data_IF_485687485620
#
_entry.id   IF_485687485620
#
_cell.length_a   1.000
_cell.length_b   1.000
_cell.length_c   1.000
_cell.angle_alpha   90.00
_cell.angle_beta   90.00
_cell.angle_gamma   90.00
#
_symmetry.space_group_name_H-M   'P 1'
#
loop_
_entity.id
_entity.type
_entity.pdbx_description
1 polymer ?
#
# COMPACT_ATOMS: atom_id res chain seq x y z
N UNK A 1 1.01 7.10 -24.75
CA UNK A 1 -0.21 7.68 -24.53
C UNK A 1 -0.71 8.40 -25.07
N UNK A 2 -1.72 8.67 -26.01
CA UNK A 2 -2.49 9.79 -26.68
C UNK A 2 -2.89 11.40 -25.55
N UNK A 3 -2.41 12.16 -25.89
CA UNK A 3 -2.75 13.55 -25.21
C UNK A 3 -4.07 13.24 -23.93
N UNK A 4 -5.22 13.31 -24.71
CA UNK A 4 -6.08 13.32 -24.58
C UNK A 4 -6.55 12.28 -23.13
N UNK A 5 -5.94 11.17 -22.84
CA UNK A 5 -6.01 10.08 -22.02
C UNK A 5 -5.06 10.48 -20.91
N UNK A 6 -3.91 11.26 -20.76
CA UNK A 6 -3.31 11.75 -20.10
C UNK A 6 -4.13 12.58 -19.08
N UNK A 7 -4.51 13.32 -20.07
CA UNK A 7 -5.60 14.96 -19.69
C UNK A 7 -6.95 14.19 -18.79
N UNK A 8 -7.04 12.68 -18.90
CA UNK A 8 -8.24 12.43 -18.57
C UNK A 8 -7.55 11.82 -17.08
N UNK A 9 -6.20 11.12 -17.18
CA UNK A 9 -5.58 10.51 -15.95
C UNK A 9 -5.40 11.49 -14.71
N UNK A 10 -5.38 12.64 -14.96
CA UNK A 10 -5.07 14.04 -14.51
C UNK A 10 -6.08 14.61 -13.59
N UNK A 11 -7.37 14.48 -14.28
CA UNK A 11 -8.47 14.87 -13.81
C UNK A 11 -9.18 14.08 -13.04
N UNK A 12 -9.21 12.63 -13.03
CA UNK A 12 -9.61 11.57 -12.20
C UNK A 12 -8.81 11.23 -11.02
N UNK A 13 -7.19 11.78 -10.85
CA UNK A 13 -6.38 11.93 -9.88
C UNK A 13 -6.71 13.14 -9.23
N UNK A 14 -7.43 14.22 -9.71
CA UNK A 14 -7.78 15.58 -9.23
C UNK A 14 -9.10 15.63 -8.65
N UNK A 15 -10.24 14.93 -9.04
CA UNK A 15 -11.40 14.55 -8.50
C UNK A 15 -11.16 13.56 -7.19
N UNK A 16 -10.51 12.72 -7.36
CA UNK A 16 -10.35 11.87 -6.51
C UNK A 16 -9.44 12.57 -4.83
N UNK A 17 -8.99 13.36 -5.18
CA UNK A 17 -7.87 14.31 -4.16
C UNK A 17 -9.16 15.11 -3.88
N UNK A 18 -9.90 15.87 -4.69
CA UNK A 18 -10.54 16.66 -3.30
C UNK A 18 -11.85 15.97 -3.14
N UNK A 19 -12.34 14.88 -3.51
CA UNK A 19 -13.48 13.96 -2.99
C UNK A 19 -12.39 13.21 -1.42
N UNK A 20 -11.25 12.82 -1.38
CA UNK A 20 -10.97 12.68 -0.05
C UNK A 20 -10.29 13.54 0.81
N UNK A 21 -10.07 15.03 0.45
CA UNK A 21 -10.65 16.48 1.25
C UNK A 21 -11.87 16.01 1.73
N UNK A 22 -12.80 16.50 1.14
CA UNK A 22 -14.16 16.18 1.53
C UNK A 22 -14.09 14.98 2.48
N UNK A 23 -14.04 14.13 2.33
CA UNK A 23 -13.90 12.90 3.65
C UNK A 23 -13.11 13.41 4.60
N UNK A 24 -12.27 13.78 4.60
CA UNK A 24 -11.46 14.53 5.72
C UNK A 24 -12.17 15.40 6.60
N UNK A 25 -12.72 15.83 5.71
CA UNK A 25 -13.83 17.42 6.32
C UNK A 25 -15.00 16.94 7.27
N UNK A 26 -15.36 15.92 6.85
CA UNK A 26 -16.62 15.34 7.19
C UNK A 26 -16.27 14.82 8.22
N UNK A 27 -15.01 13.76 8.25
CA UNK A 27 -14.80 13.16 9.40
C UNK A 27 -13.99 13.58 10.33
N UNK A 28 -13.63 15.13 10.36
CA UNK A 28 -12.98 15.94 11.61
C UNK A 28 -13.09 15.45 12.86
N UNK A 29 -14.00 15.08 13.54
CA UNK A 29 -14.32 14.47 14.71
C UNK A 29 -13.23 13.28 15.05
N UNK A 30 -12.85 12.45 13.81
CA UNK A 30 -12.12 11.28 14.41
C UNK A 30 -10.62 11.62 13.67
N UNK A 31 -10.36 13.16 13.74
CA UNK A 31 -8.82 13.47 13.53
C UNK A 31 -7.26 12.89 14.65
N UNK A 32 -6.29 12.59 13.80
CA UNK A 32 -5.59 11.87 14.37
C UNK A 32 -4.28 12.76 14.37
N UNK A 33 -4.70 14.07 14.07
CA UNK A 33 -3.78 15.04 14.59
C UNK A 33 -3.47 15.48 15.82
N UNK A 34 -2.53 15.46 16.15
CA UNK A 34 -2.24 16.26 18.21
C UNK A 34 -2.54 17.31 17.96
N UNK A 35 -2.69 17.56 19.29
CA UNK A 35 -3.23 19.14 19.93
C UNK A 35 -1.75 20.03 19.99
N UNK A 36 -0.50 19.74 20.06
CA UNK A 36 -0.05 20.35 19.86
C UNK A 36 1.57 19.82 19.10
N UNK A 37 0.75 19.86 17.78
CA UNK A 37 2.37 19.38 16.49
C UNK A 37 3.22 19.73 16.59
N UNK A 38 4.38 19.16 16.48
CA UNK A 38 5.77 20.13 15.87
C UNK A 38 5.80 19.70 14.58
N UNK A 39 5.52 20.81 13.78
CA UNK A 39 5.48 20.75 12.34
C UNK A 39 6.79 21.07 11.55
N UNK A 40 6.86 20.02 10.44
CA UNK A 40 7.73 20.50 9.46
C UNK A 40 8.20 21.52 9.17
N UNK A 41 9.36 22.14 8.57
CA UNK A 41 9.70 23.11 8.36
C UNK A 41 8.78 23.78 6.63
N UNK A 42 8.61 22.53 6.19
CA UNK A 42 7.29 22.82 4.95
C UNK A 42 6.06 23.04 5.47
N UNK A 43 5.48 22.38 6.21
CA UNK A 43 4.30 22.64 6.94
C UNK A 43 3.93 24.07 7.61
N UNK A 44 5.49 24.73 8.30
CA UNK A 44 5.58 26.32 8.56
C UNK A 44 5.24 26.90 7.81
N UNK A 45 6.10 26.50 6.70
CA UNK A 45 6.22 27.76 5.53
C UNK A 45 4.79 27.85 4.68
N UNK A 46 4.31 26.52 4.28
CA UNK A 46 3.34 26.19 3.48
C UNK A 46 1.66 26.52 4.52
N UNK A 47 1.47 26.25 5.25
CA UNK A 47 0.35 25.53 6.11
C UNK A 47 0.04 24.18 6.25
N UNK A 48 -0.94 23.74 7.29
CA UNK A 48 -1.23 22.57 7.15
C UNK A 48 -1.91 22.26 5.82
N UNK A 49 -3.10 23.06 5.60
CA UNK A 49 -3.56 22.55 4.41
C UNK A 49 -3.16 21.71 2.99
N UNK A 50 -2.18 23.13 2.71
CA UNK A 50 -1.43 22.97 1.45
C UNK A 50 -0.72 21.86 0.97
N UNK A 51 0.02 21.74 2.69
CA UNK A 51 0.91 20.12 2.82
C UNK A 51 0.25 19.23 2.48
N UNK A 52 -0.34 19.33 3.61
CA UNK A 52 -2.12 17.79 3.40
C UNK A 52 -2.12 17.54 1.86
N UNK A 53 -2.91 18.94 1.44
CA UNK A 53 -2.97 18.44 -0.43
C UNK A 53 -1.64 18.60 -1.04
N UNK A 54 -0.76 18.77 -1.01
CA UNK A 54 0.46 18.57 -1.40
C UNK A 54 0.99 17.04 -1.49
N UNK A 55 0.64 15.86 -0.20
CA UNK A 55 0.85 14.67 0.18
C UNK A 55 -0.09 13.91 -1.23
N UNK A 56 -1.67 14.52 -0.96
CA UNK A 56 -2.73 13.82 -1.47
C UNK A 56 -2.49 13.70 -3.08
N UNK A 57 -1.70 15.29 -3.19
CA UNK A 57 -1.04 14.79 -5.13
C UNK A 57 -0.09 14.03 -5.11
N UNK A 58 0.72 13.90 -4.11
CA UNK A 58 1.77 12.66 -4.59
C UNK A 58 1.37 11.65 -4.23
N UNK A 59 0.27 10.71 -3.55
CA UNK A 59 -0.02 9.70 -2.66
C UNK A 59 -0.69 8.84 -4.00
N UNK A 60 -1.86 10.01 -5.14
CA UNK A 60 -2.66 9.48 -5.83
C UNK A 60 -1.68 9.61 -6.74
N UNK A 61 -1.24 10.49 -7.36
CA UNK A 61 -0.74 10.29 -8.62
C UNK A 61 0.50 9.04 -8.09
N UNK A 62 1.02 9.02 -7.52
CA UNK A 62 1.78 7.47 -7.06
C UNK A 62 1.28 6.47 -7.86
N UNK A 63 -0.05 6.21 -6.87
CA UNK A 63 -1.01 5.09 -6.59
C UNK A 63 -1.66 4.96 -8.75
N UNK A 64 -1.88 6.00 -9.02
CA UNK A 64 -2.00 6.24 -10.92
C UNK A 64 -0.72 5.57 -11.40
N UNK A 65 -0.25 6.29 -10.63
CA UNK A 65 1.24 6.14 -11.91
C UNK A 65 1.67 4.23 -11.84
N UNK A 66 1.72 3.80 -10.53
CA UNK A 66 1.85 1.98 -10.46
C UNK A 66 0.75 1.54 -11.24
N UNK A 67 -0.75 1.71 -11.23
CA UNK A 67 -1.70 1.29 -11.99
C UNK A 67 -1.50 1.17 -13.52
N UNK A 68 -0.90 2.46 -13.68
CA UNK A 68 -1.05 3.02 -15.49
C UNK A 68 0.28 1.88 -16.03
N UNK A 69 1.26 1.62 -15.07
CA UNK A 69 2.19 0.81 -15.04
C UNK A 69 2.03 -1.16 -15.12
N UNK A 70 1.06 -0.74 -14.48
CA UNK A 70 1.21 -2.37 -13.85
C UNK A 70 -0.59 -3.19 -14.85
N UNK A 71 -1.40 -2.51 -14.99
CA UNK A 71 -2.80 -2.42 -15.59
C UNK A 71 -2.75 -3.78 -16.56
N UNK A 72 -1.90 -4.25 -17.45
CA UNK A 72 -1.72 -5.21 -18.58
C UNK A 72 -1.79 -6.22 -17.89
N UNK A 73 -1.30 -6.61 -16.38
CA UNK A 73 -0.88 -7.67 -15.50
C UNK A 73 -2.21 -7.73 -14.47
N UNK A 74 -2.76 -6.40 -14.18
CA UNK A 74 -3.61 -6.71 -13.42
C UNK A 74 -4.85 -7.81 -13.86
N UNK A 75 -4.91 -9.14 -13.49
CA UNK A 75 -5.97 -9.76 -13.32
C UNK A 75 -7.70 -9.21 -13.73
N UNK A 76 -8.49 -9.76 -14.61
CA UNK A 76 -9.61 -9.18 -14.89
C UNK A 76 -10.27 -7.91 -15.92
N UNK A 77 -11.41 -7.55 -16.40
CA UNK A 77 -11.36 -6.16 -16.92
C UNK A 77 -12.00 -4.83 -16.58
N UNK A 78 -11.97 -3.78 -17.16
CA UNK A 78 -12.82 -2.78 -16.77
C UNK A 78 -13.01 -2.79 -15.48
N UNK A 79 -14.53 -2.76 -14.64
CA UNK A 79 -14.45 -2.11 -13.50
C UNK A 79 -13.90 -3.45 -12.20
N UNK A 80 -13.83 -4.36 -12.84
CA UNK A 80 -13.28 -5.70 -11.95
C UNK A 80 -11.68 -5.31 -11.91
N UNK A 81 -11.08 -5.07 -12.85
CA UNK A 81 -9.38 -4.68 -12.73
C UNK A 81 -9.53 -3.72 -11.98
N UNK A 82 -10.33 -2.41 -12.11
CA UNK A 82 -10.07 -1.20 -11.28
C UNK A 82 -10.40 -1.42 -9.54
N UNK A 83 -11.61 -2.18 -9.49
CA UNK A 83 -11.70 -2.93 -8.64
C UNK A 83 -10.88 -3.79 -7.51
N UNK A 84 -10.04 -4.40 -8.10
CA UNK A 84 -8.92 -5.06 -7.42
C UNK A 84 -7.86 -4.59 -7.07
N UNK A 85 -7.20 -3.78 -7.87
CA UNK A 85 -6.19 -2.52 -7.74
C UNK A 85 -6.60 -1.85 -6.61
N UNK A 86 -7.94 -0.97 -6.87
CA UNK A 86 -8.26 0.00 -5.92
C UNK A 86 -8.02 -0.79 -3.92
N UNK A 87 -8.81 -1.96 -4.22
CA UNK A 87 -9.06 -2.88 -3.00
C UNK A 87 -7.32 -2.95 -2.54
N UNK A 88 -6.75 -3.54 -3.25
CA UNK A 88 -5.19 -3.74 -2.61
C UNK A 88 -4.09 -2.71 -2.31
N UNK A 89 -4.76 -1.44 -2.88
CA UNK A 89 -3.55 0.15 -2.68
C UNK A 89 -4.92 0.59 -1.37
N UNK A 90 -5.93 0.22 -1.03
CA UNK A 90 -6.62 0.90 0.23
C UNK A 90 -6.89 -0.25 1.04
N UNK A 91 -6.43 -1.44 1.10
CA UNK A 91 -5.74 -2.19 1.95
C UNK A 91 -4.55 -1.59 2.81
N UNK A 92 -3.73 -1.61 1.84
CA UNK A 92 -2.11 -1.45 2.50
C UNK A 92 -2.56 0.37 3.49
N UNK A 93 -2.98 0.97 2.56
CA UNK A 93 -3.03 2.42 3.34
C UNK A 93 -4.25 2.62 4.41
N UNK A 94 -5.08 1.33 4.63
CA UNK A 94 -5.65 1.58 5.76
C UNK A 94 -4.89 0.40 6.91
N UNK A 95 -4.58 -0.20 6.83
CA UNK A 95 -3.31 -0.82 7.49
C UNK A 95 -2.37 0.05 7.97
N UNK A 96 -1.65 0.32 6.72
CA UNK A 96 -0.76 1.83 7.44
C UNK A 96 -1.11 2.30 8.32
N UNK A 97 -2.73 3.17 8.11
CA UNK A 97 -3.17 4.09 9.28
C UNK A 97 -2.85 3.87 10.51
N UNK A 98 -3.38 2.39 10.64
CA UNK A 98 -3.73 1.36 12.00
C UNK A 98 -2.40 1.15 12.56
N UNK A 99 -1.26 1.51 12.30
CA UNK A 99 0.17 1.56 12.71
C UNK A 99 -0.01 2.68 13.90
N UNK A 100 -0.62 3.89 14.10
CA UNK A 100 -0.88 4.82 14.28
C UNK A 100 -1.17 4.64 16.23
N UNK A 101 -2.05 3.85 15.97
CA UNK A 101 -2.74 3.11 17.38
C UNK A 101 -1.58 2.45 18.29
N UNK A 102 -0.76 1.80 17.55
CA UNK A 102 0.90 1.53 18.37
C UNK A 102 1.70 2.76 18.75
N UNK A 103 1.96 3.22 17.55
CA UNK A 103 2.88 4.58 17.43
C UNK A 103 2.67 5.28 18.56
N UNK A 104 1.29 6.06 18.10
CA UNK A 104 1.50 7.51 18.75
C UNK A 104 -0.26 7.40 19.75
N UNK A 105 -0.56 6.07 19.73
CA UNK A 105 -1.38 6.17 21.11
C UNK A 105 -3.02 6.41 20.78
N UNK A 106 -2.93 6.69 19.32
CA UNK A 106 -4.57 7.08 18.96
C UNK A 106 -5.53 5.87 18.67
N UNK A 107 -6.44 6.58 19.17
CA UNK A 107 -7.85 5.52 19.10
C UNK A 107 -8.08 4.58 18.00
N UNK A 108 -8.26 3.30 17.86
CA UNK A 108 -8.40 2.79 16.62
C UNK A 108 -9.19 3.20 15.98
N UNK A 109 -10.45 3.66 16.57
CA UNK A 109 -11.38 4.08 15.16
C UNK A 109 -10.77 5.45 14.69
N UNK A 110 -10.19 6.02 15.47
CA UNK A 110 -9.68 7.55 14.64
C UNK A 110 -8.91 6.96 13.45
N UNK A 111 -8.20 6.16 13.54
CA UNK A 111 -7.24 5.54 12.61
C UNK A 111 -7.79 5.24 11.49
N UNK A 112 -8.60 3.75 11.98
CA UNK A 112 -9.42 3.44 10.83
C UNK A 112 -10.71 4.69 10.09
N UNK A 113 -10.96 5.06 10.72
CA UNK A 113 -12.18 6.37 10.06
C UNK A 113 -11.10 7.09 8.67
N UNK A 114 -9.88 7.99 9.40
CA UNK A 114 -8.98 8.52 8.64
C UNK A 114 -8.30 7.75 7.63
N UNK A 115 -8.01 6.13 7.89
CA UNK A 115 -8.08 5.37 6.84
C UNK A 115 -8.40 5.19 5.83
N UNK A 116 -9.75 4.78 6.33
CA UNK A 116 -10.87 4.94 5.51
C UNK A 116 -11.45 5.90 4.43
N UNK A 117 -11.12 7.35 4.75
CA UNK A 117 -10.99 8.53 4.22
C UNK A 117 -9.91 8.58 3.23
N UNK A 118 -8.92 7.63 3.04
CA UNK A 118 -7.86 7.58 1.93
C UNK A 118 -8.54 6.73 1.14
N UNK A 119 -8.80 5.64 1.90
CA UNK A 119 -9.12 3.81 0.81
C UNK A 119 -10.39 4.48 0.01
N UNK A 120 -11.05 4.98 0.59
CA UNK A 120 -12.41 4.85 -0.42
C UNK A 120 -12.02 5.81 -1.41
N UNK A 121 -11.60 6.89 -1.87
CA UNK A 121 -11.24 7.63 -3.08
C UNK A 121 -10.47 7.04 -3.88
N UNK A 122 -8.80 6.23 -3.63
CA UNK A 122 -8.53 5.34 -3.92
C UNK A 122 -8.82 4.19 -4.63
N UNK A 123 -9.71 3.89 -3.96
CA UNK A 123 -10.56 2.97 -4.92
C UNK A 123 -11.56 3.24 -5.65
N UNK A 124 -12.23 4.55 -5.72
CA UNK A 124 -12.41 5.38 -6.62
C UNK A 124 -11.66 5.49 -8.05
N UNK A 125 -10.85 6.00 -7.15
CA UNK A 125 -9.64 5.88 -8.74
C UNK A 125 -8.77 5.18 -9.57
N UNK A 126 -9.04 3.93 -8.89
CA UNK A 126 -8.72 3.02 -9.61
C UNK A 126 -9.91 2.69 -10.62
N UNK A 127 -10.97 2.05 -10.14
CA UNK A 127 -12.44 2.20 -10.92
C UNK A 127 -12.52 2.76 -12.16
N UNK A 128 -12.27 4.39 -12.44
CA UNK A 128 -12.37 5.79 -12.89
C UNK A 128 -10.78 4.80 -13.93
N UNK A 129 -10.22 5.09 -13.69
CA UNK A 129 -8.74 4.59 -14.32
C UNK A 129 -9.02 3.75 -15.29
N UNK A 130 -10.04 2.87 -14.46
CA UNK A 130 -10.01 1.60 -15.37
C UNK A 130 -11.10 1.38 -16.66
N UNK A 131 -12.12 2.31 -16.28
CA UNK A 131 -12.67 2.52 -17.21
C UNK A 131 -12.54 3.13 -18.03
N UNK A 132 -11.13 4.65 -17.89
CA UNK A 132 -11.22 5.24 -18.96
C UNK A 132 -9.90 4.35 -20.03
N UNK A 133 -9.32 3.12 -19.44
CA UNK A 133 -8.36 2.58 -20.17
C UNK A 133 -9.02 1.25 -20.59
N UNK A 134 -9.93 1.19 -20.33
CA UNK A 134 -10.72 -0.34 -21.48
C UNK A 134 -10.43 -0.53 -22.75
N UNK A 135 -9.72 -1.31 -23.06
CA UNK A 135 -9.53 -1.19 -24.70
C UNK A 135 -10.02 -2.92 -24.59
N UNK A 136 -10.45 -2.97 -25.98
CA UNK A 136 -11.56 -4.15 -26.24
C UNK A 136 -9.85 -5.37 -26.52
N UNK A 137 -10.13 -6.35 -25.88
CA UNK A 137 -9.01 -7.32 -25.65
C UNK A 137 -8.09 -7.55 -24.02
N UNK A 138 -8.34 -6.74 -23.09
CA UNK A 138 -7.37 -6.70 -22.07
C UNK A 138 -7.93 -8.05 -21.61
N UNK A 139 -6.57 -8.60 -21.37
CA UNK A 139 -6.03 -10.34 -20.58
C UNK A 139 -6.93 -10.82 -19.85
N UNK A 140 -7.70 -11.50 -20.41
CA UNK A 140 -8.87 -12.09 -19.30
C UNK A 140 -8.47 -13.18 -18.38
N UNK A 141 -7.02 -14.10 -18.95
CA UNK A 141 -6.71 -15.43 -17.85
C UNK A 141 -5.30 -14.99 -17.81
N UNK A 142 -5.35 -14.08 -16.65
CA UNK A 142 -4.41 -14.78 -15.62
C UNK A 142 -4.44 -16.17 -14.56
N UNK A 143 -3.76 -16.80 -14.52
CA UNK A 143 -4.56 -18.34 -13.58
C UNK A 143 -4.68 -18.16 -12.42
N UNK A 144 -5.49 -18.46 -11.65
CA UNK A 144 -5.86 -17.95 -10.06
C UNK A 144 -5.05 -18.81 -9.08
N UNK A 145 -4.58 -18.22 -8.19
CA UNK A 145 -3.75 -18.78 -7.96
C UNK A 145 -4.65 -20.37 -7.04
N UNK A 146 -3.79 -21.26 -6.91
CA UNK A 146 -4.63 -22.42 -6.19
C UNK A 146 -4.63 -22.16 -4.59
N UNK A 147 -5.60 -22.47 -4.14
CA UNK A 147 -5.52 -22.75 -2.17
C UNK A 147 -3.89 -22.97 -1.46
N UNK A 148 -3.36 -23.83 -2.05
CA UNK A 148 -1.81 -23.83 -1.64
C UNK A 148 -0.68 -22.57 -1.80
N UNK A 149 -1.03 -21.81 -2.95
CA UNK A 149 -0.26 -20.55 -3.01
C UNK A 149 -1.15 -19.55 -2.56
N UNK A 150 -2.33 -19.48 -2.31
CA UNK A 150 -3.14 -18.49 -1.16
C UNK A 150 -2.71 -18.75 0.04
N UNK A 151 -2.08 -19.87 0.60
CA UNK A 151 -2.01 -19.83 1.81
C UNK A 151 -0.41 -19.79 2.17
N UNK A 152 0.29 -20.26 0.99
CA UNK A 152 1.68 -20.19 1.38
C UNK A 152 2.04 -18.80 0.89
N UNK A 153 1.27 -17.66 0.37
CA UNK A 153 1.66 -16.25 0.12
C UNK A 153 1.57 -15.78 1.54
N UNK A 154 0.59 -15.80 2.16
CA UNK A 154 -0.60 -15.25 3.17
C UNK A 154 0.93 -15.57 4.57
N UNK A 155 1.25 -16.87 4.43
CA UNK A 155 2.07 -17.31 5.48
C UNK A 155 3.55 -16.72 5.30
N UNK A 156 4.42 -16.78 4.11
CA UNK A 156 5.59 -16.37 3.77
C UNK A 156 5.50 -14.76 3.90
N UNK A 157 4.99 -13.86 3.39
CA UNK A 157 4.90 -12.62 3.71
C UNK A 157 4.27 -12.17 5.46
N UNK A 158 3.90 -13.13 6.09
CA UNK A 158 3.23 -12.68 7.51
C UNK A 158 4.62 -13.02 8.18
N UNK A 159 5.30 -14.34 8.01
CA UNK A 159 6.63 -14.45 8.68
C UNK A 159 7.93 -13.66 7.91
N UNK A 160 7.98 -13.73 6.90
CA UNK A 160 8.93 -12.25 6.53
C UNK A 160 8.89 -10.86 7.35
N UNK A 161 8.03 -10.53 7.00
CA UNK A 161 7.18 -9.09 7.53
C UNK A 161 7.81 -8.88 9.10
N UNK A 162 7.50 -9.73 9.70
CA UNK A 162 7.08 -10.33 11.25
C UNK A 162 8.39 -9.78 11.97
N UNK A 163 9.36 -11.15 11.30
CA UNK A 163 10.47 -11.35 11.54
C UNK A 163 11.29 -10.41 11.13
N UNK A 164 10.91 -9.50 10.12
CA UNK A 164 11.99 -8.35 9.49
C UNK A 164 11.73 -7.23 10.80
N UNK A 165 10.78 -7.10 10.63
CA UNK A 165 10.06 -5.54 11.47
C UNK A 165 10.35 -5.78 12.95
N UNK A 166 10.12 -6.68 13.54
CA UNK A 166 10.61 -7.36 14.89
C UNK A 166 11.77 -6.97 15.47
N UNK A 167 13.25 -7.42 14.31
CA UNK A 167 14.53 -7.23 14.11
C UNK A 167 14.80 -5.74 14.10
N UNK A 168 14.13 -4.72 13.27
CA UNK A 168 13.82 -3.54 13.19
C UNK A 168 14.10 -2.56 14.46
N UNK A 169 12.85 -3.21 15.41
CA UNK A 169 12.57 -2.70 16.41
C UNK A 169 13.43 -3.04 17.38
N UNK A 170 13.39 -4.03 17.64
CA UNK A 170 14.86 -4.49 18.33
C UNK A 170 16.20 -3.82 18.18
N UNK A 171 16.65 -3.32 17.31
CA UNK A 171 17.75 -2.64 16.71
C UNK A 171 17.66 -1.49 16.90
N UNK A 172 16.22 -1.00 17.30
CA UNK A 172 15.96 0.52 17.45
C UNK A 172 16.31 1.72 15.97
N UNK A 173 16.77 0.96 14.91
CA UNK A 173 16.50 1.43 13.41
C UNK A 173 15.15 2.23 12.88
N UNK A 174 13.86 1.64 13.66
CA UNK A 174 13.11 2.41 13.35
C UNK A 174 12.12 2.66 14.49
N UNK A 175 11.45 3.46 14.79
CA UNK A 175 10.32 3.92 16.08
C UNK A 175 9.12 2.82 15.80
N UNK A 176 8.85 2.55 16.99
CA UNK A 176 7.61 1.47 16.82
C UNK A 176 7.18 1.50 18.55
N UNK A 177 5.85 1.10 18.52
CA UNK A 177 5.01 1.08 19.54
C UNK A 177 6.00 -0.24 20.49
N UNK A 178 6.71 -0.86 20.19
CA UNK A 178 7.64 -2.14 21.10
C UNK A 178 7.59 -2.59 22.36
N UNK A 179 8.01 -0.45 23.10
CA UNK A 179 8.10 -0.46 24.32
C UNK A 179 6.91 -0.36 25.04
N UNK A 180 6.30 0.63 24.77
CA UNK A 180 4.97 1.00 24.80
C UNK A 180 3.38 0.12 25.11
N UNK A 181 3.12 -0.15 23.60
CA UNK A 181 1.91 -1.04 23.17
C UNK A 181 2.18 -2.16 22.36
N UNK A 182 2.97 -3.22 23.63
CA UNK A 182 3.51 -4.57 22.45
C UNK A 182 2.71 -5.19 22.10
N UNK A 183 1.92 -5.47 22.59
CA UNK A 183 0.38 -6.63 22.10
C UNK A 183 -0.24 -5.92 20.83
N UNK A 184 -0.56 -4.61 21.06
CA UNK A 184 -1.22 -3.14 19.82
C UNK A 184 0.22 -3.72 18.28
N UNK A 185 1.33 -3.84 19.00
CA UNK A 185 2.50 -3.44 17.69
C UNK A 185 2.82 -5.24 17.06
N UNK A 186 2.64 -6.17 18.12
CA UNK A 186 2.60 -7.27 17.54
C UNK A 186 1.51 -7.70 16.57
N UNK A 187 0.18 -7.40 17.06
CA UNK A 187 -1.03 -7.44 16.34
C UNK A 187 -0.85 -7.17 15.25
N UNK A 188 -0.68 -5.80 14.82
CA UNK A 188 -0.44 -5.04 13.85
C UNK A 188 0.57 -5.60 12.90
N UNK A 189 1.75 -5.68 13.04
CA UNK A 189 2.65 -6.14 13.06
C UNK A 189 2.45 -7.28 11.77
N UNK A 190 1.98 -8.37 12.51
CA UNK A 190 1.12 -9.76 11.63
C UNK A 190 0.39 -9.72 10.77
N UNK A 191 -0.89 -8.31 11.10
CA UNK A 191 -1.94 -8.43 10.59
C UNK A 191 -1.18 -7.78 9.25
N UNK A 192 -0.59 -6.85 9.17
CA UNK A 192 -0.22 -6.00 7.99
C UNK A 192 0.58 -7.15 6.56
N UNK A 193 1.43 -7.95 7.44
CA UNK A 193 1.99 -9.16 6.38
C UNK A 193 1.26 -9.64 5.98
N UNK A 194 0.01 -10.15 6.55
CA UNK A 194 -1.15 -11.32 6.06
C UNK A 194 -2.00 -10.37 5.00
N UNK A 195 -1.81 -8.71 5.18
CA UNK A 195 -2.36 -7.95 4.60
C UNK A 195 -1.72 -7.66 2.93
N UNK A 196 -0.53 -7.71 3.11
CA UNK A 196 0.68 -7.95 2.13
C UNK A 196 0.34 -8.88 1.46
N UNK A 197 0.37 -10.12 1.62
CA UNK A 197 0.14 -11.53 1.54
C UNK A 197 -1.45 -11.71 0.59
N UNK A 198 -2.64 -10.84 0.85
CA UNK A 198 -3.89 -10.41 0.34
C UNK A 198 -3.60 -9.70 -0.39
N UNK A 199 -2.80 -8.60 -0.96
CA UNK A 199 -2.60 -7.79 -1.65
C UNK A 199 -1.67 -8.62 -3.01
N UNK A 200 -0.96 -9.22 -2.77
CA UNK A 200 -0.06 -10.40 -3.49
C UNK A 200 -0.92 -11.08 -4.04
N UNK A 201 -2.17 -11.86 -3.41
CA UNK A 201 -3.05 -12.69 -3.78
C UNK A 201 -4.36 -11.89 -5.06
N UNK A 202 -4.64 -10.71 -5.22
CA UNK A 202 -5.37 -9.86 -5.60
C UNK A 202 -4.99 -9.36 -6.89
N UNK A 203 -3.66 -9.08 -6.54
CA UNK A 203 -2.72 -8.61 -7.92
C UNK A 203 -2.67 -9.41 -8.80
N UNK A 204 -2.81 -11.12 -8.39
CA UNK A 204 -2.38 -11.83 -8.64
C UNK A 204 -0.98 -12.11 -9.69
N UNK A 205 -0.95 -13.56 -10.23
CA UNK A 205 0.61 -14.03 -10.62
C UNK A 205 0.72 -12.47 -11.68
N UNK A 206 2.03 -11.86 -11.91
CA UNK A 206 2.47 -10.88 -12.66
C UNK A 206 3.53 -11.14 -13.23
N UNK A 207 2.98 -11.48 -14.16
CA UNK A 207 3.72 -11.89 -15.69
C UNK A 207 4.40 -13.03 -15.59
N UNK A 208 4.18 -14.27 -15.91
CA UNK A 208 4.68 -15.87 -16.30
C UNK A 208 5.63 -15.66 -16.90
N UNK A 209 5.65 -14.48 -18.05
CA UNK A 209 7.16 -14.38 -19.13
C UNK A 209 8.16 -13.62 -18.08
N UNK A 210 8.49 -13.21 -16.95
CA UNK A 210 9.41 -12.86 -16.75
C UNK A 210 10.32 -13.54 -15.56
N UNK A 211 11.12 -13.18 -15.15
CA UNK A 211 12.45 -13.90 -14.10
C UNK A 211 11.66 -13.66 -13.12
N UNK A 212 11.53 -15.06 -11.62
CA UNK A 212 11.44 -14.28 -10.59
C UNK A 212 12.00 -13.35 -10.26
N UNK A 213 13.44 -13.11 -10.27
CA UNK A 213 13.77 -11.66 -9.57
C UNK A 213 13.11 -10.50 -10.04
N UNK A 214 12.71 -10.24 -11.27
CA UNK A 214 12.26 -9.34 -12.10
C UNK A 214 10.79 -9.14 -11.14
N UNK A 215 9.91 -10.07 -11.35
CA UNK A 215 9.03 -10.62 -10.64
C UNK A 215 8.57 -9.99 -9.30
N UNK A 216 9.68 -10.33 -8.52
CA UNK A 216 9.38 -9.74 -7.12
C UNK A 216 10.22 -8.15 -7.27
N UNK A 217 11.02 -7.56 -7.72
CA UNK A 217 11.30 -6.16 -7.87
C UNK A 217 9.89 -5.70 -8.23
N UNK A 218 8.84 -5.88 -9.31
CA UNK A 218 8.09 -5.38 -9.72
C UNK A 218 6.68 -5.20 -8.34
N UNK A 219 6.50 -6.33 -8.13
CA UNK A 219 5.97 -6.43 -6.87
C UNK A 219 6.58 -5.42 -5.74
N UNK A 220 7.01 -5.98 -5.09
CA UNK A 220 8.15 -4.69 -3.53
C UNK A 220 8.61 -3.42 -3.96
N UNK A 221 9.07 -3.06 -5.34
CA UNK A 221 9.39 -1.99 -5.44
C UNK A 221 8.50 -1.00 -6.04
N UNK A 222 8.18 -1.49 -6.99
CA UNK A 222 6.90 -0.86 -7.91
C UNK A 222 5.69 -0.68 -7.31
N UNK A 223 5.16 -2.08 -7.03
CA UNK A 223 3.71 -1.75 -6.33
C UNK A 223 3.55 -1.49 -5.20
N UNK A 224 4.34 -2.19 -4.41
CA UNK A 224 4.11 -1.99 -2.80
C UNK A 224 5.16 -0.95 -2.64
N UNK A 225 6.87 -0.92 -2.96
CA UNK A 225 7.63 0.33 -2.34
C UNK A 225 6.84 1.93 -3.05
N UNK A 226 6.24 2.22 -3.80
CA UNK A 226 6.10 3.18 -4.47
C UNK A 226 5.03 3.50 -4.01
N UNK A 227 3.89 2.59 -3.54
CA UNK A 227 2.42 3.02 -3.03
C UNK A 227 2.86 3.50 -0.97
N UNK A 228 3.78 2.67 -0.61
CA UNK A 228 4.31 2.47 1.19
C UNK A 228 5.33 4.14 0.96
N UNK A 229 5.84 4.28 -0.08
CA UNK A 229 7.15 5.35 0.55
C UNK A 229 5.61 6.87 -0.03
N UNK A 230 4.84 6.76 -0.71
CA UNK A 230 4.10 7.50 -0.97
C UNK A 230 2.91 8.38 -0.02
N UNK A 231 2.73 7.24 0.51
CA UNK A 231 1.53 6.98 1.24
C UNK A 231 2.48 7.05 3.14
N UNK A 232 3.63 6.85 3.41
CA UNK A 232 4.58 7.32 4.40
C UNK A 232 5.10 8.34 4.55
N UNK A 233 5.28 9.25 3.35
CA UNK A 233 6.02 10.56 3.14
C UNK A 233 5.30 11.64 3.48
N UNK A 234 3.64 11.51 4.03
CA UNK A 234 2.89 12.22 5.32
C UNK A 234 3.45 12.67 6.26
N UNK A 235 4.26 11.60 6.74
CA UNK A 235 4.74 11.96 8.38
C UNK A 235 5.99 13.01 8.19
N UNK A 236 7.22 13.38 7.42
CA UNK A 236 7.66 14.07 7.33
C UNK A 236 7.80 15.36 6.53
N UNK A 237 6.37 15.35 5.83
CA UNK A 237 6.11 16.72 5.21
C UNK A 237 5.43 17.53 6.30
N UNK A 238 4.77 16.71 7.07
CA UNK A 238 3.64 17.15 8.23
C UNK A 238 4.68 17.37 9.22
N UNK A 239 5.64 16.18 9.77
CA UNK A 239 6.06 16.58 10.87
C UNK A 239 7.35 17.09 11.17
N UNK A 240 7.86 17.61 11.86
CA UNK A 240 9.51 17.63 12.45
C UNK A 240 10.14 16.24 12.94
N UNK A 241 11.01 15.91 12.73
CA UNK A 241 12.03 14.49 12.76
C UNK A 241 11.60 13.16 12.37
N UNK A 242 10.67 13.25 11.94
CA UNK A 242 10.34 11.77 10.78
C UNK A 242 11.54 11.32 9.82
N UNK A 243 12.12 11.68 9.28
CA UNK A 243 12.50 11.70 7.92
C UNK A 243 13.21 10.38 7.86
N UNK A 244 14.44 10.45 8.77
CA UNK A 244 15.18 9.18 8.92
C UNK A 244 14.13 8.03 9.12
N UNK A 245 13.66 7.64 10.22
CA UNK A 245 12.35 7.02 10.66
C UNK A 245 11.93 6.31 9.17
N UNK A 246 10.94 7.52 8.58
CA UNK A 246 10.06 6.92 7.34
C UNK A 246 10.77 6.19 6.46
N UNK A 247 12.11 7.63 6.13
CA UNK A 247 13.35 6.41 4.88
C UNK A 247 13.42 5.21 5.23
N UNK A 248 13.88 4.62 7.00
CA UNK A 248 14.59 3.86 6.73
C UNK A 248 13.31 2.45 6.67
N UNK A 249 12.23 2.85 7.20
CA UNK A 249 11.18 2.11 7.24
C UNK A 249 10.63 1.64 5.57
N UNK A 250 11.00 2.87 4.72
CA UNK A 250 9.88 2.71 3.25
C UNK A 250 11.45 1.65 2.66
N UNK A 251 12.67 1.68 3.05
CA UNK A 251 13.65 0.69 2.74
C UNK A 251 13.64 -0.41 3.24
N UNK A 252 13.47 -0.88 4.58
CA UNK A 252 13.26 -2.19 5.08
C UNK A 252 12.01 -2.62 4.92
N UNK A 253 10.81 -2.32 4.73
CA UNK A 253 9.76 -2.92 4.31
C UNK A 253 9.55 -3.23 3.14
N UNK A 254 10.10 -2.44 2.00
CA UNK A 254 10.30 -2.68 0.81
C UNK A 254 11.08 -4.28 0.15
N UNK A 255 12.21 -3.97 0.71
CA UNK A 255 13.44 -5.42 0.84
C UNK A 255 12.60 -6.78 1.57
N UNK A 256 12.01 -6.14 2.60
CA UNK A 256 11.08 -7.56 3.31
C UNK A 256 9.82 -8.04 2.22
N UNK A 257 9.26 -7.34 1.85
CA UNK A 257 8.09 -7.60 0.79
C UNK A 257 8.68 -8.20 -0.43
N UNK A 258 9.61 -7.70 -1.01
CA UNK A 258 10.76 -7.38 -2.03
C UNK A 258 10.88 -9.37 -2.12
N UNK A 259 11.79 -9.88 -0.73
CA UNK A 259 12.19 -11.18 -0.40
C UNK A 259 10.46 -12.04 -0.15
N UNK A 260 10.04 -11.55 0.51
CA UNK A 260 8.62 -11.96 0.56
C UNK A 260 7.81 -12.86 -0.60
N UNK A 261 8.25 -11.80 -1.63
CA UNK A 261 7.24 -12.40 -3.10
C UNK A 261 7.99 -13.79 -3.35
N UNK A 262 9.68 -13.11 -3.66
CA UNK A 262 10.89 -13.81 -3.90
C UNK A 262 10.59 -15.43 -3.03
N UNK A 263 10.60 -15.34 -2.15
CA UNK A 263 10.48 -16.52 -1.57
C UNK A 263 9.06 -17.45 -1.82
N UNK A 264 7.78 -16.99 -1.78
CA UNK A 264 6.72 -17.53 -2.24
C UNK A 264 6.55 -18.17 -3.10
N UNK A 265 7.36 -17.74 -4.47
CA UNK A 265 7.42 -18.69 -5.43
C UNK A 265 8.51 -18.98 -6.10
N UNK A 266 9.51 -19.49 -5.56
CA UNK A 266 10.99 -19.76 -5.22
C UNK A 266 10.26 -21.37 -5.69
N UNK A 267 10.74 -22.15 -6.88
CA UNK A 267 10.79 -23.17 -7.47
C UNK A 267 11.32 -24.30 -6.31
N UNK A 268 12.10 -24.33 -5.01
CA UNK A 268 12.66 -25.45 -3.87
C UNK A 268 11.08 -25.43 -3.41
N UNK A 269 10.35 -24.79 -3.38
CA UNK A 269 8.91 -24.84 -2.22
C UNK A 269 7.95 -24.88 -3.00
N UNK A 270 7.95 -25.41 -4.03
CA UNK A 270 6.93 -26.50 -4.90
C UNK A 270 6.86 -28.12 -4.40
N UNK A 271 6.33 -28.33 -3.26
CA UNK A 271 6.34 -29.64 -2.74
C UNK A 271 5.14 -30.56 -3.62
N UNK A 272 6.06 -31.18 -4.90
CA UNK A 272 5.38 -32.12 -5.28
C UNK A 272 3.94 -32.18 -5.82
N UNK A 273 3.13 -32.19 -6.65
CA UNK A 273 2.02 -32.72 -6.61
C UNK A 273 1.45 -33.81 -6.44
N UNK A 274 1.05 -34.53 -4.97
CA UNK A 274 0.86 -35.88 -5.28
C UNK A 274 0.22 -36.82 -6.46
N UNK A 275 1.05 -37.60 -6.94
CA UNK A 275 0.37 -38.90 -7.64
C UNK A 275 -0.56 -39.22 -7.40
N UNK A 276 -1.66 -39.13 -7.60
CA UNK A 276 -2.49 -40.06 -7.23
C UNK A 276 -2.47 -41.11 -8.05
N UNK A 277 -2.81 -42.51 -7.22
CA UNK A 277 -2.85 -44.41 -7.93
C UNK A 277 -3.62 -43.86 -9.14
#
# INVERSE_FOLDING_TARGET
MKIGKRVNIVAVVVVCILFDIVLHLVTNAYSTMPESPSYSMVAELLGTGITVSLWALLSFSGAACVYCRIRDVVPGEGVKKGVRYGSAIALIWLFAMLEGVSLFGNPIINEFVVGLSDAVPVILMAILLSLINAEKGENAAVKPFTLRQKMAAISIFTGIFLIGRYAAYVTGVIQSGYQTSLVYTFFWTLLMGACIGVVCILLGNIGDTLSLERRAAKFGFLIFGVNWATFLLFMPLLFSGYLIDVLSRIIIDTLLVTTGYYLTFCPGIELKPELKP
#
